data_IF_035101257886
#
_entry.id   IF_035101257886
#
_cell.length_a   1.000
_cell.length_b   1.000
_cell.length_c   1.000
_cell.angle_alpha   90.00
_cell.angle_beta   90.00
_cell.angle_gamma   90.00
#
_symmetry.space_group_name_H-M   'P 1'
#
loop_
_entity.id
_entity.type
_entity.pdbx_description
1 polymer ?
#
# COMPACT_ATOMS: atom_id res chain seq x y z
N UNK A 1 -22.69 -7.39 -8.66
CA UNK A 1 -23.13 -8.23 -9.70
C UNK A 1 -22.81 -9.12 -9.91
N UNK A 2 -21.07 -8.83 -10.44
CA UNK A 2 -20.52 -9.97 -10.90
C UNK A 2 -20.04 -11.13 -10.56
N UNK A 3 -20.36 -10.99 -8.42
CA UNK A 3 -19.76 -12.33 -7.94
C UNK A 3 -21.24 -13.20 -7.51
N UNK A 4 -22.54 -12.86 -7.83
CA UNK A 4 -23.12 -13.82 -8.10
C UNK A 4 -23.60 -14.68 -9.63
N UNK A 5 -23.03 -13.54 -10.45
CA UNK A 5 -22.77 -13.80 -11.90
C UNK A 5 -21.91 -15.21 -11.87
N UNK A 6 -20.39 -14.83 -11.13
CA UNK A 6 -18.92 -16.13 -11.08
C UNK A 6 -19.85 -17.34 -10.54
N UNK A 7 -20.82 -17.28 -9.46
CA UNK A 7 -21.38 -18.05 -8.87
C UNK A 7 -22.31 -19.15 -9.70
N UNK A 8 -23.34 -18.10 -10.32
CA UNK A 8 -23.61 -18.94 -11.40
C UNK A 8 -23.32 -19.36 -12.71
N UNK A 9 -22.32 -19.02 -13.16
CA UNK A 9 -21.64 -19.23 -14.45
C UNK A 9 -21.06 -21.07 -13.60
N UNK A 10 -20.46 -21.21 -12.50
CA UNK A 10 -19.46 -22.23 -12.09
C UNK A 10 -20.32 -23.32 -11.89
N UNK A 11 -21.65 -22.58 -11.11
CA UNK A 11 -23.02 -24.26 -11.26
C UNK A 11 -23.03 -24.60 -12.18
N UNK A 12 -23.15 -23.76 -13.94
CA UNK A 12 -23.30 -24.79 -14.98
C UNK A 12 -22.12 -25.06 -15.69
N UNK A 13 -20.88 -25.32 -15.10
CA UNK A 13 -19.47 -25.72 -15.71
C UNK A 13 -19.43 -26.72 -15.31
N UNK A 14 -18.98 -28.13 -16.29
CA UNK A 14 -18.95 -29.42 -16.05
C UNK A 14 -17.52 -29.25 -15.11
N UNK A 15 -17.17 -30.85 -14.63
CA UNK A 15 -16.05 -31.03 -13.63
C UNK A 15 -14.97 -30.53 -14.89
N UNK A 16 -15.27 -31.37 -16.33
CA UNK A 16 -13.98 -31.05 -17.28
C UNK A 16 -13.99 -30.25 -18.04
N UNK A 17 -14.95 -29.05 -18.43
CA UNK A 17 -14.75 -27.76 -18.61
C UNK A 17 -14.61 -26.78 -17.92
N UNK A 18 -14.54 -26.87 -16.03
CA UNK A 18 -14.00 -26.32 -14.97
C UNK A 18 -12.15 -26.58 -15.41
N UNK A 19 -11.87 -27.75 -15.59
CA UNK A 19 -10.34 -27.94 -15.99
C UNK A 19 -9.97 -28.10 -16.98
N UNK A 20 -10.58 -27.27 -18.15
CA UNK A 20 -10.11 -26.88 -19.61
C UNK A 20 -10.08 -25.25 -18.79
N UNK A 21 -11.25 -24.85 -18.59
CA UNK A 21 -10.99 -23.42 -18.42
C UNK A 21 -9.50 -23.01 -17.45
N UNK A 22 -9.82 -23.92 -16.80
CA UNK A 22 -8.37 -23.63 -15.34
C UNK A 22 -7.11 -23.74 -16.09
N UNK A 23 -6.92 -24.58 -17.17
CA UNK A 23 -5.86 -24.64 -17.85
C UNK A 23 -5.32 -23.39 -18.82
N UNK A 24 -6.61 -22.86 -19.18
CA UNK A 24 -6.28 -21.48 -20.05
C UNK A 24 -6.37 -20.41 -19.21
N UNK A 25 -6.83 -20.12 -18.66
CA UNK A 25 -7.08 -18.68 -17.88
C UNK A 25 -6.98 -19.17 -16.43
N UNK A 26 -5.81 -17.96 -15.80
CA UNK A 26 -6.36 -17.77 -14.18
C UNK A 26 -6.70 -16.96 -13.69
N UNK A 27 -7.70 -16.31 -14.65
CA UNK A 27 -8.45 -14.57 -14.44
C UNK A 27 -9.97 -15.13 -13.93
N UNK A 28 -10.37 -16.26 -14.18
CA UNK A 28 -11.89 -16.81 -13.73
C UNK A 28 -11.68 -16.38 -11.98
N UNK A 29 -10.23 -16.73 -11.16
CA UNK A 29 -9.83 -16.33 -10.10
C UNK A 29 -10.86 -15.28 -9.56
N UNK A 30 -10.35 -14.26 -10.70
CA UNK A 30 -10.78 -12.58 -9.98
C UNK A 30 -11.96 -12.51 -9.75
N UNK A 31 -13.01 -13.00 -10.77
CA UNK A 31 -14.73 -12.61 -10.81
C UNK A 31 -15.30 -13.74 -10.06
N UNK A 32 -14.89 -14.84 -9.45
CA UNK A 32 -15.50 -15.64 -8.64
C UNK A 32 -15.01 -16.06 -7.45
N UNK A 33 -15.50 -15.09 -6.50
CA UNK A 33 -15.55 -15.00 -5.18
C UNK A 33 -15.53 -16.32 -4.53
N UNK A 34 -16.98 -16.80 -4.45
CA UNK A 34 -16.97 -18.02 -3.79
C UNK A 34 -15.73 -19.06 -4.48
N UNK A 35 -15.40 -19.35 -5.72
CA UNK A 35 -14.24 -20.46 -5.71
C UNK A 35 -12.81 -19.83 -5.41
N UNK A 36 -12.19 -18.44 -4.74
CA UNK A 36 -11.53 -17.79 -4.35
C UNK A 36 -11.23 -18.36 -2.90
N UNK A 37 -12.65 -18.58 -1.86
CA UNK A 37 -12.59 -18.17 -0.66
C UNK A 37 -13.51 -19.19 -0.06
N UNK A 38 -14.56 -19.72 -0.76
CA UNK A 38 -15.07 -21.17 -0.46
C UNK A 38 -15.05 -22.26 -0.25
N UNK A 39 -14.61 -23.03 0.42
CA UNK A 39 -14.11 -24.21 1.04
C UNK A 39 -14.81 -25.38 1.86
N UNK A 40 -16.03 -25.02 1.61
CA UNK A 40 -16.68 -25.46 3.35
C UNK A 40 -18.23 -26.07 2.71
N UNK A 41 -18.70 -26.06 1.96
CA UNK A 41 -19.81 -26.36 1.47
C UNK A 41 -20.08 -27.87 1.69
N UNK A 42 -20.98 -28.91 2.66
CA UNK A 42 -20.74 -30.16 2.56
C UNK A 42 -21.18 -31.03 1.40
N UNK A 43 -21.77 -30.19 0.23
CA UNK A 43 -21.79 -31.17 -1.04
C UNK A 43 -20.24 -31.00 -2.52
N UNK A 44 -19.93 -32.24 -1.99
CA UNK A 44 -18.70 -32.34 -3.16
C UNK A 44 -17.91 -32.12 -3.17
N UNK A 45 -16.48 -33.34 -2.94
CA UNK A 45 -15.40 -33.02 -3.16
C UNK A 45 -14.12 -31.82 -3.27
N UNK A 46 -13.39 -31.54 -2.47
CA UNK A 46 -12.76 -30.39 -1.89
C UNK A 46 -12.55 -29.11 -2.69
N UNK A 47 -12.40 -28.23 -1.59
CA UNK A 47 -11.36 -27.26 -1.79
C UNK A 47 -10.50 -26.66 -0.69
N UNK A 48 -9.98 -27.25 0.11
CA UNK A 48 -9.04 -27.47 1.65
C UNK A 48 -7.32 -26.97 0.58
N UNK A 49 -7.01 -27.75 -0.42
CA UNK A 49 -5.90 -28.20 -1.06
C UNK A 49 -5.85 -27.62 -2.37
N UNK A 50 -6.31 -26.82 -3.12
CA UNK A 50 -6.68 -26.12 -4.31
C UNK A 50 -6.18 -25.27 -4.33
N UNK A 51 -5.42 -24.71 -5.60
CA UNK A 51 -4.40 -23.93 -6.11
C UNK A 51 -4.90 -22.81 -6.58
N UNK A 52 -6.71 -23.07 -6.42
CA UNK A 52 -7.30 -22.12 -6.61
C UNK A 52 -7.91 -21.04 -5.76
N UNK A 53 -8.28 -21.87 -4.27
CA UNK A 53 -8.64 -21.24 -3.48
C UNK A 53 -7.42 -20.45 -2.61
N UNK A 54 -7.60 -19.17 -2.44
CA UNK A 54 -6.77 -18.29 -2.14
C UNK A 54 -6.16 -18.16 -0.78
N UNK A 55 -7.18 -18.62 -0.28
CA UNK A 55 -7.01 -19.51 1.64
C UNK A 55 -6.19 -20.60 1.58
N UNK A 56 -5.53 -21.24 0.31
CA UNK A 56 -5.47 -22.80 0.59
C UNK A 56 -3.89 -22.72 0.67
N UNK A 57 -3.20 -23.60 1.18
CA UNK A 57 -1.79 -24.19 1.75
C UNK A 57 -1.09 -23.98 0.29
N UNK A 58 -1.72 -24.85 -0.97
CA UNK A 58 -1.03 -24.64 -2.53
C UNK A 58 -0.84 -23.62 -2.90
N UNK A 59 -2.25 -23.23 -2.85
CA UNK A 59 -2.29 -21.15 -3.39
C UNK A 59 -1.04 -20.65 -2.88
N UNK A 60 -0.91 -20.79 -1.56
CA UNK A 60 -0.19 -19.38 -0.86
C UNK A 60 1.56 -20.29 -1.50
N UNK A 61 1.39 -21.19 -1.10
CA UNK A 61 2.79 -21.73 -2.05
C UNK A 61 2.86 -21.71 -3.69
N UNK A 62 2.65 -21.55 -4.08
CA UNK A 62 2.95 -21.45 -5.63
C UNK A 62 2.40 -19.85 -5.56
N UNK A 63 2.07 -19.19 -5.31
CA UNK A 63 2.38 -17.29 -5.14
C UNK A 63 3.33 -16.95 -4.57
N UNK A 64 3.51 -17.33 -3.24
CA UNK A 64 5.08 -16.93 -2.58
C UNK A 64 6.36 -17.44 -3.76
N UNK A 65 6.41 -18.64 -3.82
CA UNK A 65 7.65 -19.29 -4.93
C UNK A 65 7.30 -18.52 -5.99
N UNK A 66 6.31 -17.93 -6.84
CA UNK A 66 6.04 -17.03 -8.41
C UNK A 66 7.03 -16.22 -7.82
N UNK A 67 6.32 -14.99 -6.57
CA UNK A 67 6.58 -13.37 -6.33
C UNK A 67 8.17 -13.65 -6.05
N UNK A 68 9.00 -14.58 -5.64
CA UNK A 68 10.08 -14.74 -4.91
C UNK A 68 11.15 -14.95 -6.70
N UNK A 69 10.43 -15.86 -7.36
CA UNK A 69 11.58 -16.09 -8.21
C UNK A 69 11.15 -14.80 -9.26
N UNK A 70 10.11 -14.29 -9.76
CA UNK A 70 10.12 -13.00 -10.51
C UNK A 70 10.85 -11.52 -9.62
N UNK A 71 10.76 -11.76 -8.25
CA UNK A 71 11.91 -10.64 -8.02
C UNK A 71 13.17 -11.06 -8.35
N UNK A 72 13.69 -12.45 -7.61
CA UNK A 72 14.94 -12.88 -8.34
C UNK A 72 15.45 -12.54 -9.90
N UNK A 73 14.60 -12.91 -10.85
CA UNK A 73 14.98 -12.88 -12.34
C UNK A 73 14.97 -11.94 -12.58
N UNK A 74 14.05 -10.73 -11.66
CA UNK A 74 13.91 -8.46 -12.59
C UNK A 74 15.22 -8.11 -11.55
N UNK A 75 15.03 -8.23 -10.65
CA UNK A 75 16.15 -7.69 -9.64
C UNK A 75 17.78 -7.38 -10.32
N UNK A 76 18.51 -8.42 -10.96
CA UNK A 76 19.70 -8.20 -11.91
C UNK A 76 19.21 -7.53 -12.95
N UNK A 77 18.34 -7.43 -13.82
CA UNK A 77 17.94 -6.68 -14.64
C UNK A 77 17.79 -5.20 -14.46
N UNK A 78 17.27 -5.06 -13.33
CA UNK A 78 16.86 -3.77 -13.15
C UNK A 78 18.18 -2.56 -12.61
N UNK A 79 18.82 -3.74 -11.58
CA UNK A 79 20.07 -3.81 -10.82
C UNK A 79 20.98 -2.83 -12.50
N UNK A 80 21.51 -3.37 -13.51
CA UNK A 80 22.19 -3.76 -14.58
C UNK A 80 21.80 -2.13 -15.14
N UNK A 81 21.19 -1.42 -15.00
CA UNK A 81 20.54 -0.02 -15.14
C UNK A 81 20.41 1.03 -13.72
N UNK A 82 21.41 0.94 -12.77
CA UNK A 82 21.27 1.69 -11.82
C UNK A 82 22.75 1.62 -11.40
N UNK A 83 23.20 2.49 -10.63
CA UNK A 83 24.46 2.84 -10.27
C UNK A 83 24.80 1.68 -8.87
N UNK A 84 26.33 0.76 -9.22
CA UNK A 84 26.43 0.03 -8.41
C UNK A 84 26.45 0.02 -6.37
N UNK A 85 25.64 -0.58 -6.12
CA UNK A 85 25.53 -0.96 -4.54
C UNK A 85 26.50 -0.64 -3.70
N UNK A 86 26.25 0.26 -2.93
CA UNK A 86 27.67 0.41 -2.07
C UNK A 86 26.88 0.40 -0.65
N UNK A 87 27.86 -0.64 0.20
CA UNK A 87 27.46 -1.50 0.99
C UNK A 87 26.95 -0.36 2.25
N UNK A 88 28.41 0.39 2.71
CA UNK A 88 28.35 1.57 3.95
C UNK A 88 27.53 2.35 3.82
N UNK A 89 27.02 3.00 2.65
CA UNK A 89 26.07 4.22 2.55
C UNK A 89 24.73 3.65 2.22
N UNK A 90 24.54 2.62 2.09
CA UNK A 90 23.11 1.72 2.24
C UNK A 90 22.69 1.34 3.33
N UNK A 91 23.62 1.09 4.50
CA UNK A 91 23.74 1.30 6.13
C UNK A 91 23.01 2.14 6.94
N UNK A 92 24.07 3.21 6.35
CA UNK A 92 23.81 4.98 6.44
C UNK A 92 22.29 4.62 6.77
N UNK A 93 21.79 5.13 5.15
CA UNK A 93 20.37 5.48 4.59
C UNK A 93 19.52 4.35 5.55
N UNK A 94 19.75 3.12 5.76
CA UNK A 94 18.51 2.52 6.75
C UNK A 94 18.98 2.72 8.20
N UNK A 95 20.05 3.22 8.66
CA UNK A 95 19.97 3.90 10.15
C UNK A 95 19.67 5.07 9.93
N UNK A 96 19.33 6.00 9.19
CA UNK A 96 18.06 7.00 8.48
C UNK A 96 17.08 6.48 8.80
N UNK A 97 16.38 5.60 7.88
CA UNK A 97 15.28 5.44 8.22
C UNK A 97 14.57 4.69 9.42
N UNK A 98 15.05 3.92 9.74
CA UNK A 98 14.95 3.80 11.27
C UNK A 98 14.52 4.94 12.49
N UNK A 99 15.63 6.47 12.43
CA UNK A 99 15.13 7.28 13.27
C UNK A 99 14.36 8.40 12.60
N UNK A 100 14.12 8.00 11.24
CA UNK A 100 12.65 8.93 10.44
C UNK A 100 11.61 8.16 11.25
N UNK A 101 11.16 7.10 11.80
CA UNK A 101 10.24 6.40 12.18
C UNK A 101 9.91 6.74 13.95
N UNK A 102 11.43 7.08 14.38
CA UNK A 102 11.49 7.28 15.71
C UNK A 102 11.56 8.74 16.03
N UNK A 103 11.89 9.70 15.34
CA UNK A 103 11.82 11.30 15.58
C UNK A 103 11.71 12.11 14.52
N UNK A 104 11.40 11.07 13.66
CA UNK A 104 10.08 12.21 12.62
C UNK A 104 11.26 12.94 11.87
N UNK A 105 12.82 12.57 11.45
CA UNK A 105 13.52 13.16 10.74
C UNK A 105 13.37 12.47 9.55
N UNK A 106 13.37 13.56 8.30
CA UNK A 106 12.58 12.87 6.99
C UNK A 106 14.60 11.91 6.58
N UNK A 107 14.76 11.11 5.65
CA UNK A 107 15.75 10.12 5.54
C UNK A 107 16.09 10.56 3.78
N UNK A 108 17.39 11.36 3.88
CA UNK A 108 17.90 11.44 2.04
C UNK A 108 17.81 10.70 1.43
N UNK A 109 17.81 10.32 0.62
CA UNK A 109 17.87 9.43 -0.58
C UNK A 109 18.25 10.05 -2.10
N UNK A 110 19.51 11.36 -1.60
CA UNK A 110 20.30 11.87 -2.51
C UNK A 110 22.00 10.92 -3.19
N UNK A 111 22.15 10.07 -2.16
CA UNK A 111 23.06 9.10 -2.51
C UNK A 111 22.54 7.73 -3.02
N UNK A 112 22.90 7.78 -4.80
CA UNK A 112 22.42 6.68 -5.53
C UNK A 112 22.98 5.62 -5.58
N UNK A 113 24.05 5.12 -4.70
CA UNK A 113 24.81 3.88 -4.27
C UNK A 113 23.83 3.27 -3.10
N UNK A 114 23.78 4.34 -2.29
CA UNK A 114 22.62 3.61 -1.11
C UNK A 114 21.17 3.22 -1.67
N UNK A 115 20.64 4.13 -2.90
CA UNK A 115 19.17 3.98 -3.16
C UNK A 115 19.40 2.38 -4.29
N UNK A 116 20.50 2.28 -4.81
CA UNK A 116 20.93 0.70 -5.56
C UNK A 116 20.81 -0.29 -4.25
N UNK A 117 21.47 -0.12 -3.18
CA UNK A 117 21.53 -1.09 -2.10
C UNK A 117 20.24 -1.17 -1.56
N UNK A 118 19.42 -0.16 -1.35
CA UNK A 118 18.36 0.02 -1.03
C UNK A 118 17.40 -1.05 -1.51
N UNK A 119 16.99 -0.60 -2.79
CA UNK A 119 16.48 -1.80 -4.23
C UNK A 119 16.60 -2.88 -3.91
N UNK A 120 17.81 -3.42 -3.79
CA UNK A 120 18.46 -4.70 -3.53
C UNK A 120 18.09 -5.30 -2.50
N UNK A 121 18.11 -4.41 -1.58
CA UNK A 121 17.67 -5.67 -0.19
C UNK A 121 15.84 -5.43 0.10
N UNK A 122 14.96 -4.68 -0.83
CA UNK A 122 14.21 -4.44 -0.46
C UNK A 122 12.82 -4.98 -2.18
N UNK A 123 13.36 -5.82 -2.82
CA UNK A 123 12.97 -6.13 -4.06
C UNK A 123 11.36 -7.36 -3.45
N UNK A 124 11.46 -7.70 -2.26
CA UNK A 124 10.28 -8.25 -1.68
C UNK A 124 9.09 -7.49 -1.31
N UNK A 125 9.53 -6.27 -1.39
CA UNK A 125 8.43 -5.28 -0.70
C UNK A 125 7.38 -5.22 -2.18
N UNK A 126 7.40 -5.83 -3.60
CA UNK A 126 6.85 -6.03 -4.40
C UNK A 126 6.05 -6.70 -4.11
N UNK A 127 5.97 -7.42 -2.95
CA UNK A 127 4.48 -8.31 -2.94
C UNK A 127 3.20 -7.60 -1.88
N UNK A 128 4.03 -6.06 -1.65
CA UNK A 128 2.98 -5.83 -0.57
C UNK A 128 1.79 -5.46 -0.98
N UNK A 129 1.68 -4.63 -2.26
CA UNK A 129 0.21 -4.62 -2.87
C UNK A 129 -1.04 -5.89 -3.38
N UNK A 130 0.07 -6.73 -4.01
CA UNK A 130 -0.45 -8.25 -4.60
C UNK A 130 -0.90 -8.65 -3.47
N UNK A 131 -0.20 -8.88 -2.26
CA UNK A 131 -0.57 -9.72 -1.31
C UNK A 131 -1.78 -9.35 -0.23
N UNK A 132 -2.20 -7.68 -0.59
CA UNK A 132 -3.43 -7.32 0.22
C UNK A 132 -4.84 -7.14 -1.25
N UNK A 133 -4.25 -7.38 -2.59
CA UNK A 133 -5.24 -7.25 -3.17
C UNK A 133 -5.50 -9.00 -3.27
N UNK A 134 -4.71 -10.04 -2.68
CA UNK A 134 -5.73 -10.97 -2.98
C UNK A 134 -6.52 -11.42 -1.21
N UNK A 135 -6.51 -10.46 -0.35
CA UNK A 135 -7.57 -10.32 0.23
C UNK A 135 -9.34 -10.72 -0.21
N UNK A 136 -10.12 -11.05 1.17
CA UNK A 136 -11.60 -11.34 0.55
C UNK A 136 -11.76 -10.15 0.48
N UNK A 137 -11.95 -9.24 0.93
CA UNK A 137 -12.07 -7.21 1.52
C UNK A 137 -11.75 -6.61 0.14
N UNK A 138 -10.71 -7.05 -0.50
CA UNK A 138 -10.03 -6.90 -1.85
C UNK A 138 -10.75 -7.16 -2.86
N UNK A 139 -11.49 -8.11 -3.20
CA UNK A 139 -12.27 -8.83 -4.44
C UNK A 139 -12.93 -8.19 -5.37
N UNK A 140 -13.52 -7.10 -5.05
CA UNK A 140 -14.27 -6.04 -5.71
C UNK A 140 -13.09 -5.25 -7.04
N UNK A 141 -12.04 -4.81 -6.21
CA UNK A 141 -10.90 -3.96 -6.57
C UNK A 141 -10.15 -4.72 -7.65
N UNK A 142 -9.72 -6.34 -6.96
CA UNK A 142 -9.13 -7.20 -8.14
C UNK A 142 -9.63 -7.57 -9.14
N UNK A 143 -10.75 -7.81 -8.89
CA UNK A 143 -11.71 -8.05 -10.33
C UNK A 143 -11.73 -6.96 -11.33
N UNK A 144 -11.90 -5.91 -10.69
CA UNK A 144 -12.21 -4.51 -11.61
C UNK A 144 -10.68 -4.18 -12.44
N UNK A 145 -9.62 -4.08 -11.65
CA UNK A 145 -8.57 -4.03 -12.37
C UNK A 145 -8.05 -4.81 -12.98
N UNK A 146 -8.10 -6.30 -13.00
CA UNK A 146 -7.88 -7.28 -14.12
C UNK A 146 -8.90 -8.00 -14.97
N UNK A 147 -10.45 -7.19 -15.21
CA UNK A 147 -11.37 -7.38 -15.90
C UNK A 147 -10.77 -7.99 -17.09
N UNK A 148 -11.70 -8.42 -17.94
CA UNK A 148 -11.42 -9.01 -19.48
C UNK A 148 -11.99 -7.65 -20.24
N UNK A 149 -11.05 -7.48 -21.32
CA UNK A 149 -12.12 -6.57 -22.19
C UNK A 149 -11.82 -4.80 -21.22
N UNK A 150 -10.35 -4.59 -20.78
CA UNK A 150 -10.49 -3.07 -20.34
C UNK A 150 -10.90 -1.99 -21.38
N UNK A 151 -11.39 -1.65 -21.30
CA UNK A 151 -11.67 -0.13 -22.76
C UNK A 151 -11.22 0.60 -22.25
N UNK A 152 -10.73 1.18 -21.46
CA UNK A 152 -9.47 2.30 -20.21
C UNK A 152 -8.30 1.79 -19.39
N UNK A 153 -7.05 2.14 -19.41
CA UNK A 153 -5.87 2.21 -18.62
C UNK A 153 -6.37 2.18 -16.87
N UNK A 154 -5.82 1.63 -16.47
CA UNK A 154 -5.91 1.82 -14.83
C UNK A 154 -4.90 3.08 -14.22
N UNK A 155 -5.16 4.11 -14.28
CA UNK A 155 -3.91 5.22 -13.77
C UNK A 155 -4.03 5.00 -12.28
N UNK A 156 -3.21 4.64 -12.11
CA UNK A 156 -2.21 4.42 -10.37
C UNK A 156 -1.58 5.66 -9.99
N UNK A 157 -1.51 6.54 -8.72
CA UNK A 157 -1.06 7.58 -8.14
C UNK A 157 -0.16 6.54 -6.72
N UNK A 158 0.99 6.16 -6.95
CA UNK A 158 1.68 6.04 -5.99
C UNK A 158 3.15 7.06 -5.04
N UNK A 159 1.90 7.47 -3.83
CA UNK A 159 2.54 8.50 -2.98
C UNK A 159 3.52 7.85 -2.12
N UNK A 160 5.27 8.44 -2.09
CA UNK A 160 6.24 7.76 -1.56
C UNK A 160 6.50 6.76 -2.05
N UNK A 161 5.88 6.57 -3.49
CA UNK A 161 6.44 5.13 -3.91
C UNK A 161 7.77 4.36 -3.77
N UNK A 162 8.98 5.80 -4.27
CA UNK A 162 10.32 5.23 -4.08
C UNK A 162 10.40 4.82 -5.58
N UNK A 163 10.98 3.43 -5.54
CA UNK A 163 11.62 2.45 -6.55
C UNK A 163 10.41 1.54 -7.30
N UNK A 164 8.86 2.27 -7.02
CA UNK A 164 7.49 1.77 -7.50
C UNK A 164 7.49 -0.01 -7.19
N UNK A 165 7.60 -0.38 -6.18
CA UNK A 165 7.30 -1.60 -5.86
C UNK A 165 6.16 -1.86 -5.93
N UNK A 166 5.08 -1.17 -5.69
CA UNK A 166 3.77 -1.63 -5.77
C UNK A 166 3.37 -2.09 -7.35
N UNK A 167 3.62 -1.00 -8.32
CA UNK A 167 3.59 -1.48 -9.28
C UNK A 167 4.26 -2.21 -9.82
N UNK A 168 5.49 -2.82 -10.13
CA UNK A 168 5.71 -3.78 -10.26
C UNK A 168 5.43 -4.66 -9.77
N UNK A 169 5.08 -5.00 -8.25
CA UNK A 169 4.37 -6.55 -7.72
C UNK A 169 3.14 -6.43 -8.88
N UNK A 170 2.19 -5.62 -8.96
CA UNK A 170 1.24 -5.40 -9.47
C UNK A 170 0.99 -6.07 -11.26
N UNK A 171 2.82 -5.47 -11.94
CA UNK A 171 2.51 -6.08 -13.33
C UNK A 171 3.00 -7.87 -12.88
N UNK A 172 3.43 -8.30 -11.68
CA UNK A 172 3.67 -9.40 -11.34
C UNK A 172 2.46 -10.27 -11.14
N UNK A 173 1.80 -9.61 -10.63
CA UNK A 173 0.52 -10.65 -10.52
C UNK A 173 0.01 -10.75 -11.68
N UNK A 174 -0.78 -9.91 -12.56
CA UNK A 174 -0.96 -9.34 -14.07
C UNK A 174 -0.31 -11.10 -14.88
N UNK A 175 0.69 -11.18 -14.47
CA UNK A 175 1.49 -12.49 -14.77
C UNK A 175 0.84 -13.57 -14.51
N UNK A 176 0.94 -13.94 -13.10
CA UNK A 176 0.44 -14.83 -12.29
C UNK A 176 -0.69 -15.39 -12.95
N UNK A 177 -1.52 -14.57 -13.12
CA UNK A 177 -3.27 -14.34 -13.14
C UNK A 177 -3.44 -14.70 -14.56
N UNK A 178 -2.41 -14.29 -15.72
CA UNK A 178 -2.56 -14.35 -16.97
C UNK A 178 -3.44 -13.38 -17.76
N UNK A 179 -3.64 -12.02 -17.19
CA UNK A 179 -4.21 -10.90 -17.52
C UNK A 179 -3.49 -10.25 -18.11
N UNK A 180 -2.65 -10.64 -19.15
CA UNK A 180 -1.47 -9.86 -20.13
C UNK A 180 -2.25 -8.50 -20.62
N UNK A 181 -3.87 -8.42 -21.19
CA UNK A 181 -4.79 -7.50 -21.58
C UNK A 181 -5.05 -6.82 -20.33
N UNK A 182 -4.55 -6.34 -19.19
CA UNK A 182 -5.10 -5.50 -18.19
C UNK A 182 -3.71 -4.53 -18.67
N UNK A 183 -4.41 -2.72 -18.85
CA UNK A 183 -3.11 -1.75 -18.95
C UNK A 183 -3.52 -1.48 -17.96
N UNK A 184 -2.07 -0.89 -17.25
CA UNK A 184 -1.91 0.37 -16.12
C UNK A 184 -1.13 1.35 -16.92
N UNK A 185 -0.88 2.37 -15.69
CA UNK A 185 -0.09 3.54 -16.13
C UNK A 185 0.18 3.92 -14.89
N UNK A 186 1.08 3.84 -14.11
CA UNK A 186 1.42 3.98 -12.40
C UNK A 186 2.18 5.46 -12.79
N UNK A 187 1.85 6.42 -11.89
CA UNK A 187 2.67 7.29 -11.60
C UNK A 187 3.19 7.56 -9.82
N UNK A 188 4.85 7.31 -9.90
CA UNK A 188 5.71 7.53 -8.66
C UNK A 188 5.16 8.77 -8.29
N UNK A 189 4.55 9.28 -7.14
CA UNK A 189 4.63 10.35 -6.30
C UNK A 189 5.57 10.36 -5.64
N UNK A 190 6.77 11.59 -5.58
CA UNK A 190 7.72 11.43 -4.23
C UNK A 190 8.29 12.57 -4.17
N UNK A 191 8.80 12.73 -2.68
CA UNK A 191 9.49 14.45 -3.07
C UNK A 191 10.85 14.07 -3.01
N UNK A 192 11.64 12.68 -2.79
CA UNK A 192 12.88 12.61 -3.59
C UNK A 192 12.88 12.42 -4.97
N UNK A 193 13.71 13.30 -5.80
CA UNK A 193 13.82 13.49 -6.90
C UNK A 193 15.06 12.21 -7.49
N UNK A 194 15.47 12.07 -6.84
CA UNK A 194 16.54 10.33 -6.93
C UNK A 194 15.82 9.50 -7.30
N UNK A 195 14.48 9.03 -6.79
CA UNK A 195 13.79 7.80 -7.49
C UNK A 195 13.71 8.16 -8.73
N UNK A 196 13.65 9.48 -9.36
CA UNK A 196 13.34 9.04 -11.08
C UNK A 196 13.92 8.10 -12.37
N UNK A 197 15.34 8.12 -11.32
CA UNK A 197 16.26 7.03 -12.64
C UNK A 197 15.64 5.64 -11.72
N UNK A 198 15.32 5.49 -11.20
CA UNK A 198 15.12 3.58 -10.42
C UNK A 198 13.57 3.82 -11.58
N UNK A 199 12.49 4.48 -11.37
CA UNK A 199 11.32 4.20 -11.98
C UNK A 199 11.78 4.42 -13.51
N UNK A 200 12.44 5.33 -13.96
CA UNK A 200 13.01 4.81 -15.25
C UNK A 200 13.71 3.57 -15.62
N UNK A 201 14.52 3.24 -14.96
CA UNK A 201 15.22 1.85 -14.97
C UNK A 201 14.09 0.47 -14.80
N UNK A 202 13.15 0.90 -14.08
CA UNK A 202 12.45 -0.22 -13.67
C UNK A 202 11.13 -0.51 -15.10
N UNK A 203 11.04 1.33 -15.68
CA UNK A 203 10.28 0.95 -17.00
C UNK A 203 10.89 0.27 -17.94
N UNK A 204 12.33 0.66 -18.41
CA UNK A 204 13.07 0.24 -19.22
C UNK A 204 12.73 -1.50 -18.89
N UNK A 205 13.21 -1.93 -17.62
CA UNK A 205 13.09 -3.48 -17.88
C UNK A 205 12.31 -4.17 -18.18
N UNK A 206 10.94 -3.46 -17.22
CA UNK A 206 9.48 -4.30 -18.09
C UNK A 206 9.19 -3.90 -19.39
N UNK A 207 10.01 -3.07 -19.96
CA UNK A 207 9.86 -2.56 -21.45
C UNK A 207 10.59 -4.17 -22.32
N UNK A 208 11.86 -4.22 -21.25
CA UNK A 208 13.12 -5.54 -22.26
C UNK A 208 11.78 -6.77 -21.86
N UNK A 209 11.29 -6.99 -20.90
CA UNK A 209 10.71 -8.08 -20.49
C UNK A 209 8.99 -8.28 -21.03
N UNK A 210 8.91 -7.06 -22.33
CA UNK A 210 7.89 -7.28 -22.92
C UNK A 210 6.68 -6.47 -22.65
N UNK A 211 6.57 -6.46 -21.48
CA UNK A 211 5.32 -5.07 -20.74
C UNK A 211 5.13 -4.27 -21.30
N UNK A 212 4.13 -4.53 -22.21
CA UNK A 212 3.87 -3.14 -23.20
C UNK A 212 2.86 -2.92 -22.30
N UNK A 213 1.89 -3.17 -21.99
CA UNK A 213 0.41 -2.65 -21.34
C UNK A 213 1.03 -2.32 -19.74
N UNK A 214 1.91 -1.61 -19.74
CA UNK A 214 2.37 -0.86 -18.68
C UNK A 214 3.12 -0.22 -18.68
N UNK A 215 2.89 1.58 -17.81
CA UNK A 215 3.72 2.69 -18.69
C UNK A 215 3.52 2.97 -17.07
N UNK A 216 5.24 3.51 -16.94
CA UNK A 216 5.63 4.18 -15.18
C UNK A 216 6.49 5.50 -15.03
N UNK A 217 5.74 5.81 -14.59
CA UNK A 217 6.26 7.76 -14.62
C UNK A 217 6.90 8.19 -12.98
N UNK A 218 7.33 8.86 -13.24
CA UNK A 218 8.04 9.67 -12.12
C UNK A 218 7.07 11.27 -12.02
N UNK A 219 6.98 12.19 -10.85
CA UNK A 219 6.30 13.67 -10.84
C UNK A 219 7.24 13.55 -9.14
N UNK A 220 7.30 14.80 -9.10
CA UNK A 220 7.65 15.33 -7.54
C UNK A 220 5.96 15.36 -7.15
N UNK A 221 6.33 15.48 -5.29
CA UNK A 221 5.06 15.58 -4.61
C UNK A 221 5.44 15.39 -3.44
N UNK A 222 4.75 16.21 -2.66
CA UNK A 222 4.83 16.36 -0.73
C UNK A 222 3.62 16.42 -0.14
N UNK A 223 2.97 14.68 0.24
CA UNK A 223 2.33 14.33 0.74
C UNK A 223 2.06 15.62 2.52
N UNK A 224 2.77 16.49 2.58
CA UNK A 224 2.48 17.68 3.91
C UNK A 224 1.61 18.63 3.43
N UNK A 225 2.07 19.27 2.43
CA UNK A 225 1.64 20.33 1.54
C UNK A 225 0.47 20.15 1.08
N UNK A 226 -0.34 21.09 0.43
CA UNK A 226 -1.91 20.80 -0.31
C UNK A 226 -2.17 20.73 -1.60
N UNK A 227 -2.82 20.46 -2.16
CA UNK A 227 -3.17 20.23 -3.70
C UNK A 227 -2.92 20.66 -4.66
N UNK A 228 -2.62 22.31 -3.99
CA UNK A 228 -2.74 23.53 -4.69
C UNK A 228 -1.29 24.11 -4.75
N UNK A 229 -0.62 23.53 -4.11
CA UNK A 229 1.01 23.77 -4.35
C UNK A 229 1.62 23.45 -5.72
N UNK A 230 2.75 24.16 -5.42
CA UNK A 230 3.90 24.01 -7.43
C UNK A 230 4.03 22.54 -7.41
N UNK A 231 4.77 21.91 -5.71
CA UNK A 231 5.29 20.66 -5.54
C UNK A 231 3.99 19.48 -6.32
N UNK A 232 2.82 19.82 -5.63
CA UNK A 232 1.24 19.00 -6.35
C UNK A 232 0.98 19.24 -7.12
N UNK A 233 1.13 20.07 -8.31
CA UNK A 233 0.76 20.65 -9.47
C UNK A 233 0.32 19.19 -10.28
N UNK A 234 1.24 18.50 -10.51
CA UNK A 234 1.34 17.34 -10.92
C UNK A 234 -0.01 16.50 -10.75
N UNK A 235 -0.22 16.00 -9.16
CA UNK A 235 -1.51 14.90 -9.10
C UNK A 235 -2.55 16.05 -8.78
N UNK A 236 -2.97 16.91 -8.96
CA UNK A 236 -4.20 18.35 -9.31
C UNK A 236 -4.51 17.70 -10.40
N UNK A 237 -3.35 17.82 -11.63
CA UNK A 237 -3.43 17.32 -12.93
C UNK A 237 -4.47 16.07 -13.05
N UNK A 238 -3.43 15.14 -12.71
CA UNK A 238 -4.03 13.66 -12.89
C UNK A 238 -5.07 13.38 -12.08
N UNK A 239 -5.41 13.98 -11.17
CA UNK A 239 -6.44 13.62 -9.92
C UNK A 239 -7.79 12.26 -10.67
N UNK A 240 -8.27 13.52 -11.51
CA UNK A 240 -10.15 13.00 -11.91
C UNK A 240 -9.91 11.99 -12.54
N UNK A 241 -8.57 11.37 -13.48
CA UNK A 241 -8.72 10.43 -14.47
C UNK A 241 -7.63 9.10 -13.49
N UNK A 242 -7.25 9.45 -12.07
CA UNK A 242 -6.91 8.34 -10.96
C UNK A 242 -7.69 7.50 -10.64
N UNK A 243 -7.69 6.51 -10.55
CA UNK A 243 -8.72 5.32 -10.17
C UNK A 243 -8.15 4.83 -8.75
N UNK A 244 -6.84 4.60 -8.58
CA UNK A 244 -6.57 4.24 -7.21
C UNK A 244 -5.23 4.57 -6.93
N UNK A 245 -5.30 5.22 -5.54
CA UNK A 245 -4.37 6.02 -4.76
C UNK A 245 -3.29 4.98 -3.92
N UNK A 246 -2.41 5.10 -3.96
CA UNK A 246 -1.38 3.85 -2.79
C UNK A 246 -0.46 4.83 -2.00
N UNK A 247 -0.68 4.55 -1.15
CA UNK A 247 0.01 5.52 0.36
C UNK A 247 1.27 4.17 0.91
N UNK A 248 2.82 3.82 0.52
CA UNK A 248 2.74 2.79 0.83
C UNK A 248 4.24 2.91 1.60
N UNK A 249 4.36 2.96 2.72
CA UNK A 249 4.85 2.99 4.28
C UNK A 249 5.86 5.08 4.47
N UNK A 250 4.59 5.81 3.47
CA UNK A 250 4.88 7.58 3.95
C UNK A 250 4.09 7.57 5.05
N UNK A 251 3.04 7.72 5.26
CA UNK A 251 2.56 8.16 6.12
C UNK A 251 2.94 8.10 7.75
N UNK A 252 3.75 7.00 8.41
CA UNK A 252 4.11 6.68 9.31
C UNK A 252 5.50 8.03 9.43
N UNK A 253 6.04 7.62 8.47
CA UNK A 253 7.24 8.53 8.61
C UNK A 253 7.15 10.76 8.08
N UNK A 254 5.69 10.68 7.99
CA UNK A 254 5.48 11.84 7.77
C UNK A 254 4.45 12.38 9.00
N UNK A 255 3.94 11.36 9.98
CA UNK A 255 3.14 11.49 10.76
C UNK A 255 2.96 13.10 11.87
N UNK A 256 3.89 13.61 12.08
CA UNK A 256 3.54 14.61 13.05
C UNK A 256 3.45 15.89 12.08
N UNK A 257 4.27 15.84 10.96
CA UNK A 257 3.68 16.80 9.87
C UNK A 257 2.64 16.84 9.21
N UNK A 258 1.91 15.67 8.54
CA UNK A 258 0.55 15.41 8.14
C UNK A 258 -0.31 15.92 9.29
N UNK A 259 -0.42 15.73 10.66
CA UNK A 259 -1.06 16.03 11.65
C UNK A 259 -1.15 17.64 12.19
N UNK A 260 0.52 18.10 12.11
CA UNK A 260 0.25 19.65 12.26
C UNK A 260 -0.06 20.72 10.88
N UNK A 261 -0.08 19.91 9.99
CA UNK A 261 -1.16 20.47 8.72
C UNK A 261 -2.01 20.00 9.16
N UNK A 262 -2.75 19.46 10.00
CA UNK A 262 -4.45 18.59 9.96
C UNK A 262 -4.51 17.99 8.54
N UNK A 263 -3.27 16.73 7.88
CA UNK A 263 -3.77 16.24 6.73
C UNK A 263 -4.08 16.86 5.85
N UNK A 264 -3.82 18.16 4.87
CA UNK A 264 -4.58 19.24 4.22
C UNK A 264 -4.27 18.58 2.94
N UNK A 265 -3.41 17.98 2.40
CA UNK A 265 -2.98 16.94 1.41
C UNK A 265 -4.28 16.16 0.95
N UNK A 266 -4.59 15.16 2.15
CA UNK A 266 -5.40 14.12 2.06
C UNK A 266 -7.22 14.40 1.95
N UNK A 267 -7.25 15.97 2.65
CA UNK A 267 -8.44 16.56 3.02
C UNK A 267 -9.30 17.33 1.47
N UNK A 268 -7.88 17.81 0.66
CA UNK A 268 -8.09 18.44 -0.29
C UNK A 268 -7.91 17.13 -1.77
N UNK A 269 -6.80 15.67 -1.38
CA UNK A 269 -7.35 15.00 -2.26
C UNK A 269 -8.79 13.83 -2.36
N UNK A 270 -9.26 13.50 -1.11
CA UNK A 270 -10.86 13.21 -0.89
C UNK A 270 -11.53 14.25 -1.96
N UNK A 271 -11.75 15.05 -0.99
CA UNK A 271 -12.56 16.05 -2.01
C UNK A 271 -12.61 16.37 -2.84
N UNK A 272 -11.52 16.24 -3.87
CA UNK A 272 -11.47 16.30 -5.19
C UNK A 272 -11.40 15.31 -6.26
N UNK A 273 -10.89 14.26 -5.19
CA UNK A 273 -10.83 12.80 -6.38
C UNK A 273 -12.35 12.19 -6.74
N UNK A 274 -12.20 11.65 -7.86
CA UNK A 274 -13.32 10.83 -8.89
C UNK A 274 -14.14 9.93 -8.10
N UNK A 275 -15.26 10.19 -7.68
CA UNK A 275 -16.24 9.09 -7.38
C UNK A 275 -15.57 7.57 -7.97
N UNK A 276 -15.81 6.25 -6.97
CA UNK A 276 -14.98 5.30 -7.64
C UNK A 276 -13.52 4.81 -7.15
N UNK A 277 -12.86 6.66 -6.88
CA UNK A 277 -11.51 5.96 -6.64
C UNK A 277 -11.24 5.07 -5.20
N UNK A 278 -10.34 4.17 -5.80
CA UNK A 278 -9.85 3.68 -4.19
C UNK A 278 -8.15 4.10 -3.89
N UNK A 279 -8.53 3.90 -2.15
CA UNK A 279 -7.02 4.53 -1.62
C UNK A 279 -6.50 3.44 -0.71
N UNK A 280 -5.54 3.35 -0.83
CA UNK A 280 -4.90 1.75 -0.13
C UNK A 280 -3.46 2.47 0.89
N UNK A 281 -3.66 2.48 1.82
CA UNK A 281 -2.42 2.87 2.67
C UNK A 281 -1.77 2.08 3.42
N UNK A 282 -1.05 1.57 3.43
CA UNK A 282 0.24 0.63 3.79
C UNK A 282 1.12 1.49 4.78
N UNK A 283 1.65 0.67 6.10
CA UNK A 283 2.48 1.42 6.84
C UNK A 283 2.37 0.10 7.91
N UNK A 284 3.64 0.28 8.62
CA UNK A 284 4.47 -0.70 9.75
C UNK A 284 3.87 -0.81 11.14
N UNK A 285 2.61 0.64 11.53
CA UNK A 285 1.74 0.80 12.08
C UNK A 285 0.64 1.28 12.09
N UNK A 286 -0.54 1.24 12.51
CA UNK A 286 -1.68 1.53 12.28
C UNK A 286 -2.48 2.78 13.24
N UNK A 287 -1.27 3.24 13.58
CA UNK A 287 -1.43 4.42 14.33
C UNK A 287 -2.59 5.48 13.60
N UNK A 288 -2.21 5.72 12.37
CA UNK A 288 -2.90 7.01 11.75
C UNK A 288 -4.27 6.52 11.12
N UNK A 289 -4.49 5.09 11.29
CA UNK A 289 -5.91 4.83 9.98
C UNK A 289 -7.16 5.81 10.65
N UNK A 290 -7.29 5.66 12.33
CA UNK A 290 -8.30 6.74 12.64
C UNK A 290 -8.69 7.93 12.55
N UNK A 291 -7.52 8.77 12.22
CA UNK A 291 -7.15 10.32 12.20
C UNK A 291 -7.60 9.89 10.43
N UNK A 292 -7.14 9.44 9.50
CA UNK A 292 -6.75 9.14 7.99
C UNK A 292 -8.48 9.52 8.12
N UNK A 293 -8.92 7.80 8.57
CA UNK A 293 -10.37 8.02 8.12
C UNK A 293 -11.71 8.84 8.72
N UNK A 294 -11.26 9.68 9.70
CA UNK A 294 -11.91 10.60 10.09
C UNK A 294 -12.08 11.88 9.33
N UNK A 295 -10.78 12.28 8.54
CA UNK A 295 -10.61 13.82 7.50
C UNK A 295 -10.93 12.20 6.41
N UNK A 296 -11.45 11.71 5.41
CA UNK A 296 -12.38 10.89 4.77
C UNK A 296 -13.93 11.62 4.60
N UNK A 297 -14.25 10.50 6.19
CA UNK A 297 -15.37 10.98 6.44
C UNK A 297 -16.12 12.23 6.73
N UNK A 298 -15.36 13.31 7.30
CA UNK A 298 -15.43 14.79 7.13
C UNK A 298 -15.82 15.79 6.08
N UNK A 299 -14.91 15.11 5.29
CA UNK A 299 -14.62 15.28 3.61
C UNK A 299 -16.12 14.85 3.27
N UNK A 300 -16.67 13.76 3.24
CA UNK A 300 -18.30 13.43 2.47
C UNK A 300 -18.81 12.23 3.88
N UNK A 301 -19.50 12.55 4.69
CA UNK A 301 -20.15 11.96 5.56
C UNK A 301 -20.70 10.92 5.16
N UNK A 302 -20.21 9.35 5.54
CA UNK A 302 -20.76 7.66 4.94
C UNK A 302 -20.76 7.90 3.31
N UNK A 303 -19.51 8.36 3.00
CA UNK A 303 -19.23 8.36 1.21
C UNK A 303 -17.96 7.35 0.96
N UNK A 304 -17.31 6.94 2.34
CA UNK A 304 -15.78 6.12 1.92
C UNK A 304 -16.74 4.87 2.60
N UNK A 305 -16.58 3.78 1.97
CA UNK A 305 -15.99 2.28 2.18
C UNK A 305 -14.80 2.18 3.09
N UNK A 306 -14.47 1.32 4.05
CA UNK A 306 -13.45 0.97 4.79
C UNK A 306 -13.19 -0.35 5.30
N UNK A 307 -12.24 -0.53 5.32
CA UNK A 307 -11.33 -1.92 5.13
C UNK A 307 -10.02 -1.89 5.85
N UNK A 308 -9.93 -2.21 6.69
CA UNK A 308 -8.62 -2.58 7.39
C UNK A 308 -7.83 -4.35 7.12
N UNK A 309 -7.88 -4.51 5.91
CA UNK A 309 -7.33 -5.48 5.73
C UNK A 309 -5.94 -6.40 6.24
N UNK A 310 -5.49 -7.56 6.38
CA UNK A 310 -4.55 -8.46 6.79
C UNK A 310 -3.63 -8.77 6.10
N UNK A 311 -2.74 -8.69 5.47
CA UNK A 311 -1.44 -9.37 4.24
C UNK A 311 -0.43 -10.10 5.25
N UNK A 312 0.34 -11.07 5.43
CA UNK A 312 1.27 -11.60 5.98
C UNK A 312 2.81 -10.92 5.32
N UNK A 313 2.48 -9.96 4.30
CA UNK A 313 3.86 -9.24 3.90
C UNK A 313 3.54 -7.25 3.90
N UNK A 314 2.14 -6.75 4.47
CA UNK A 314 1.90 -5.88 4.64
C UNK A 314 1.44 -6.03 6.15
N UNK A 315 2.33 -5.04 6.88
CA UNK A 315 2.14 -4.99 8.47
C UNK A 315 0.31 -4.52 9.07
N UNK A 316 0.38 -3.17 8.61
CA UNK A 316 -0.77 -2.85 8.91
C UNK A 316 -1.53 -1.88 7.20
N UNK A 317 -2.99 -2.34 6.73
CA UNK A 317 -3.55 -1.54 5.67
C UNK A 317 -4.61 -0.77 6.23
N UNK A 318 -5.13 0.34 5.65
CA UNK A 318 -6.15 0.81 5.71
C UNK A 318 -6.84 1.15 4.29
N UNK A 319 -7.85 0.54 3.41
CA UNK A 319 -8.51 0.60 2.36
C UNK A 319 -9.84 1.58 2.57
N UNK A 320 -9.83 2.56 1.34
CA UNK A 320 -11.18 3.40 1.83
C UNK A 320 -11.51 3.65 0.18
N UNK A 321 -12.71 3.43 -0.49
CA UNK A 321 -12.98 3.80 -1.54
C UNK A 321 -14.43 4.56 -1.60
N UNK A 322 -13.98 5.72 -2.18
CA UNK A 322 -15.23 6.65 -2.69
C UNK A 322 -16.51 6.44 -3.47
N UNK A 323 -17.87 6.58 -2.45
CA UNK A 323 -18.44 5.95 -3.18
C UNK A 323 -19.43 7.42 -4.23
N UNK A 324 -20.48 6.76 -5.02
CA UNK A 324 -21.20 7.75 -5.94
C UNK A 324 -22.26 8.11 -4.40
N UNK A 325 -22.55 9.90 -4.74
CA UNK A 325 -23.42 10.72 -3.87
C UNK A 325 -24.90 9.27 -4.24
N UNK A 326 -24.78 9.28 -4.92
CA UNK A 326 -26.37 8.00 -5.28
C UNK A 326 -26.76 6.86 -4.41
N UNK A 327 -25.28 6.78 -4.07
CA UNK A 327 -25.47 4.91 -3.17
C UNK A 327 -25.88 4.88 -2.43
N UNK A 328 -26.11 3.51 -1.82
CA UNK A 328 -26.43 3.41 -0.21
C UNK A 328 -25.14 3.90 0.00
N UNK A 329 -25.19 4.31 1.81
CA UNK A 329 -24.07 4.77 2.63
C UNK A 329 -23.47 3.42 3.08
N UNK A 330 -22.72 4.32 3.00
CA UNK A 330 -20.93 3.26 3.27
C UNK A 330 -21.05 2.13 4.12
N UNK A 331 -22.20 2.89 5.57
CA UNK A 331 -22.18 1.94 6.64
C UNK A 331 -23.02 0.43 6.37
N UNK A 332 -23.88 0.65 5.09
CA UNK A 332 -24.69 -0.90 4.87
C UNK A 332 -23.87 -1.35 3.90
N UNK A 333 -23.04 -1.63 3.24
CA UNK A 333 -21.62 -2.19 2.41
C UNK A 333 -20.92 -3.27 3.89
N UNK A 334 -21.09 -4.19 3.59
CA UNK A 334 -20.05 -5.76 4.19
C UNK A 334 -18.89 -5.08 4.33
N UNK A 335 -18.68 -5.15 5.52
CA UNK A 335 -17.01 -5.62 6.22
C UNK A 335 -16.97 -3.90 7.44
N UNK A 336 -17.67 -2.88 6.79
CA UNK A 336 -18.04 -1.63 7.21
C UNK A 336 -17.92 -1.50 9.07
N UNK A 337 -18.87 -2.25 9.40
CA UNK A 337 -19.33 -2.91 10.88
C UNK A 337 -17.67 -3.29 11.37
N UNK A 338 -16.83 -4.25 11.03
CA UNK A 338 -15.80 -4.90 11.68
C UNK A 338 -14.62 -3.96 11.35
N UNK A 339 -14.43 -2.81 10.00
CA UNK A 339 -13.62 -2.17 10.19
C UNK A 339 -13.96 -0.84 11.14
N UNK A 340 -15.12 -0.43 11.61
CA UNK A 340 -15.28 0.75 11.97
C UNK A 340 -14.80 0.44 13.71
N UNK A 341 -15.23 -0.91 14.12
CA UNK A 341 -14.77 -2.03 15.55
C UNK A 341 -13.51 -1.99 15.30
N UNK A 342 -12.79 -2.57 14.72
CA UNK A 342 -10.75 -2.28 14.54
C UNK A 342 -10.67 -0.84 14.67
N UNK A 343 -10.91 0.13 13.98
CA UNK A 343 -10.39 1.62 13.68
C UNK A 343 -10.80 2.23 15.43
N UNK A 344 -11.92 1.85 16.13
CA UNK A 344 -11.47 2.65 17.69
C UNK A 344 -10.84 1.36 18.23
N UNK A 345 -10.27 0.02 18.36
CA UNK A 345 -9.46 -0.31 18.77
C UNK A 345 -8.32 0.54 18.60
N UNK A 346 -8.25 0.26 17.50
CA UNK A 346 -6.52 1.32 17.06
C UNK A 346 -6.40 2.64 17.55
N UNK A 347 -7.47 3.21 17.90
CA UNK A 347 -7.87 4.87 18.24
C UNK A 347 -7.42 4.54 19.98
N UNK A 348 -7.71 3.24 20.59
CA UNK A 348 -7.88 3.38 22.10
C UNK A 348 -6.23 2.56 22.37
N UNK A 349 -5.28 2.15 21.40
CA UNK A 349 -4.28 2.08 21.14
C UNK A 349 -3.18 2.88 21.02
N UNK A 350 -3.59 3.91 20.33
CA UNK A 350 -2.93 4.78 19.67
C UNK A 350 -2.74 5.99 21.16
N UNK A 351 -4.17 6.62 21.99
CA UNK A 351 -4.45 7.07 23.09
C UNK A 351 -3.40 6.52 24.30
N UNK A 352 -3.27 5.40 24.38
CA UNK A 352 -2.32 4.39 25.29
C UNK A 352 -1.12 4.84 25.39
N UNK A 353 -0.52 4.56 23.60
CA UNK A 353 1.14 4.82 23.38
C UNK A 353 1.38 6.24 23.86
N UNK A 354 0.32 7.23 23.33
CA UNK A 354 0.53 9.01 23.73
C UNK A 354 0.50 9.22 25.60
N UNK A 355 0.16 8.17 26.29
CA UNK A 355 0.00 8.56 27.48
C UNK A 355 1.40 8.22 28.18
N UNK A 356 1.70 6.87 27.35
CA UNK A 356 2.79 6.17 27.55
C UNK A 356 4.37 7.03 27.26
N UNK A 357 3.96 7.66 26.66
CA UNK A 357 5.11 8.77 25.73
C UNK A 357 5.41 9.82 26.93
N UNK A 358 4.12 10.53 26.84
CA UNK A 358 3.90 11.70 27.99
C UNK A 358 4.58 11.40 29.26
N UNK A 359 4.09 10.22 29.93
CA UNK A 359 4.67 9.94 31.43
C UNK A 359 6.46 9.93 30.97
N UNK A 360 6.96 8.79 30.06
CA UNK A 360 8.82 8.74 29.81
C UNK A 360 9.10 9.82 29.62
N UNK A 361 8.33 10.89 28.99
CA UNK A 361 9.06 12.36 28.52
C UNK A 361 8.94 13.02 29.84
N UNK A 362 7.74 13.08 30.62
CA UNK A 362 8.10 13.61 31.95
C UNK A 362 9.14 12.61 32.56
N UNK A 363 9.61 11.86 33.27
CA UNK A 363 10.43 11.07 33.83
C UNK A 363 11.68 11.74 33.09
N UNK A 364 11.65 11.70 32.50
CA UNK A 364 13.33 12.12 31.57
C UNK A 364 13.47 13.40 32.48
N UNK A 365 12.25 14.43 32.15
CA UNK A 365 12.48 15.98 32.27
C UNK A 365 12.24 16.00 33.95
N UNK A 366 11.56 15.92 35.01
CA UNK A 366 12.44 15.28 35.89
C UNK A 366 13.16 14.98 36.37
N UNK A 367 14.27 13.88 35.71
CA UNK A 367 15.21 13.47 36.03
C UNK A 367 16.43 14.37 35.49
N UNK A 368 16.32 15.09 34.65
CA UNK A 368 16.81 16.18 34.32
C UNK A 368 16.60 17.31 35.26
N UNK A 369 15.75 18.08 35.63
CA UNK A 369 15.50 18.70 36.62
C UNK A 369 15.96 18.50 37.83
N UNK A 370 15.86 17.06 38.57
CA UNK A 370 16.46 16.40 39.62
C UNK A 370 18.28 16.63 39.67
N UNK A 371 19.37 16.04 38.33
CA UNK A 371 20.39 16.28 38.08
C UNK A 371 20.87 18.03 38.44
N UNK A 372 19.78 18.38 37.83
CA UNK A 372 20.40 19.84 37.21
C UNK A 372 20.44 20.70 38.95
N UNK A 373 19.22 20.41 39.48
CA UNK A 373 19.10 21.05 40.97
C UNK A 373 20.34 20.73 41.93
N UNK A 374 20.75 19.42 41.79
CA UNK A 374 21.75 18.57 42.21
C UNK A 374 23.23 19.52 42.03
N UNK A 375 23.45 19.46 41.09
CA UNK A 375 24.21 20.41 40.26
C UNK A 375 24.56 21.75 41.20
N UNK A 376 23.76 22.10 41.12
CA UNK A 376 23.14 23.76 41.59
C UNK A 376 23.68 23.87 43.27
N UNK A 377 22.96 22.80 43.55
CA UNK A 377 23.41 22.78 45.54
C UNK A 377 24.97 22.17 45.68
N UNK A 378 25.72 21.70 44.77
CA UNK A 378 27.24 21.33 44.92
C UNK A 378 28.09 22.88 44.85
N UNK A 379 27.59 23.67 43.93
CA UNK A 379 28.19 24.83 43.05
C UNK A 379 27.75 25.94 44.42
N UNK A 380 27.17 26.22 45.38
CA UNK A 380 26.11 26.47 46.50
C UNK A 380 26.92 26.26 47.68
N UNK A 381 27.54 25.63 48.24
CA UNK A 381 29.37 25.62 49.34
C UNK A 381 30.49 26.49 48.89
N UNK A 382 30.18 27.17 49.76
CA UNK A 382 31.42 28.28 49.97
C UNK A 382 32.64 27.67 50.26
N UNK A 383 33.85 28.26 49.90
CA UNK A 383 34.89 27.09 50.46
C UNK A 383 35.23 27.95 51.71
N UNK A 384 34.79 27.31 53.15
CA UNK A 384 35.53 28.00 54.27
C UNK A 384 37.03 27.19 54.15
#
# INVERSE_FOLDING_TARGET
>A
MDAQCGVLVASFLSLRERRELRAVSRRWLFTCTWLQFSGNDKSEVQPRKSVWNLRSRAFRHAWTTFMRDKCHSFLPLLLKMLPVAAVEETMELKKGLCLSTNIGQRPSFENAHARSGYIQQKINRCGNLPNLLLTEELSELRSELFRVNQSKRWNMALYGGGPGYDAIGTVFMREFFRAWDAYFHATVYDNEPGWKCAIDAAGQTLNQLGQRNVSLSFQHCDITLDLSTVENKHVSLSLRDTQLHLFSFVCVENFCLLRDSEYVFLRSLFAQCSVGSYFIFTDSTHRLWPAIFDVANAVALDRFRVWTPFARSCHYALVLHKLPDRSKPASAYPFYTQAKQKLEDFRRHQQKHLETMQTQQQERTDQVEDEGRALVELASVEPN
#
